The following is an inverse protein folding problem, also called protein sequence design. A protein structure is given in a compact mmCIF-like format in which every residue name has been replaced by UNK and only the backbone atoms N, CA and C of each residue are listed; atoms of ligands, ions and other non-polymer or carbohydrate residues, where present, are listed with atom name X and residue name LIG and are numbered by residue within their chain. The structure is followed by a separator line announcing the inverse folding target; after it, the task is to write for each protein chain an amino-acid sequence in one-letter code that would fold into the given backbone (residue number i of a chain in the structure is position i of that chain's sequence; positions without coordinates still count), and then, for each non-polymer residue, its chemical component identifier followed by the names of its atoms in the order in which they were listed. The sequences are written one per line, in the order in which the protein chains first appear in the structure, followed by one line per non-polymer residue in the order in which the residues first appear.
data_IF_715663093915
#
_entry.id   IF_715663093915
#
_cell.length_a   1.000
_cell.length_b   1.000
_cell.length_c   1.000
_cell.angle_alpha   90.00
_cell.angle_beta   90.00
_cell.angle_gamma   90.00
#
_symmetry.space_group_name_H-M   'P 1'
#
loop_
_entity.id
_entity.type
_entity.pdbx_description
1 polymer ?
#
# COMPACT_ATOMS: atom_id res chain seq x y z
N UNK A 1 -6.22 15.03 4.98
CA UNK A 1 -6.21 14.07 4.07
C UNK A 1 -6.25 13.40 2.76
N UNK A 2 -6.51 13.96 2.27
CA UNK A 2 -6.72 13.72 0.10
C UNK A 2 -6.51 14.71 -0.09
N UNK A 3 -5.61 16.16 -0.04
CA UNK A 3 -5.22 17.34 -0.70
C UNK A 3 -4.11 16.81 -2.05
N UNK A 4 -3.51 15.61 -1.66
CA UNK A 4 -2.43 15.57 -2.80
C UNK A 4 -3.51 14.91 -3.51
N UNK A 5 -4.32 13.76 -3.58
CA UNK A 5 -5.00 12.98 -4.76
C UNK A 5 -6.28 13.84 -5.11
N UNK A 6 -6.52 14.63 -4.21
CA UNK A 6 -7.32 15.42 -4.92
C UNK A 6 -6.86 16.68 -5.67
N UNK A 7 -5.35 17.01 -5.92
CA UNK A 7 -5.11 17.68 -6.90
C UNK A 7 -4.73 17.05 -8.09
N UNK A 8 -4.04 16.20 -8.00
CA UNK A 8 -4.25 14.70 -9.26
C UNK A 8 -5.38 14.75 -9.58
N UNK A 9 -6.44 14.26 -9.38
CA UNK A 9 -7.70 13.92 -9.93
C UNK A 9 -8.42 14.91 -10.67
N UNK A 10 -8.16 16.24 -9.89
CA UNK A 10 -8.84 17.59 -10.43
C UNK A 10 -7.94 17.83 -12.04
N UNK A 11 -6.56 17.86 -11.78
CA UNK A 11 -5.80 17.94 -12.68
C UNK A 11 -6.44 17.05 -13.90
N UNK A 12 -6.82 15.76 -14.13
CA UNK A 12 -7.34 14.82 -14.77
C UNK A 12 -6.62 13.79 -15.37
N UNK A 13 -5.96 13.49 -13.87
CA UNK A 13 -5.65 11.83 -13.81
C UNK A 13 -6.54 10.89 -13.02
N UNK A 14 -6.63 10.03 -14.21
CA UNK A 14 -8.20 8.87 -13.95
C UNK A 14 -7.99 8.17 -13.03
N UNK A 15 -6.89 7.92 -12.09
CA UNK A 15 -6.46 6.84 -10.99
C UNK A 15 -4.78 7.23 -10.54
N UNK A 16 -5.38 7.07 -8.96
CA UNK A 16 -4.17 7.01 -7.99
C UNK A 16 -3.50 6.02 -7.33
N UNK A 17 -2.15 5.45 -7.89
CA UNK A 17 -2.08 3.97 -7.19
C UNK A 17 -0.65 4.21 -5.87
N UNK A 18 -0.56 4.18 -4.99
CA UNK A 18 -0.21 4.08 -3.92
C UNK A 18 0.90 2.85 -4.27
N UNK A 19 2.20 3.14 -3.47
CA UNK A 19 3.36 2.02 -3.70
C UNK A 19 3.98 2.43 -2.45
N UNK A 20 4.20 1.47 -1.97
CA UNK A 20 5.24 0.87 -0.38
C UNK A 20 6.15 0.06 -0.37
N UNK A 21 7.07 -0.26 0.77
CA UNK A 21 7.92 -1.41 0.54
C UNK A 21 7.93 -1.55 1.86
N UNK A 22 8.46 -3.29 2.21
CA UNK A 22 9.14 -3.99 3.38
C UNK A 22 9.92 -4.66 2.79
N UNK A 23 10.68 -4.74 3.87
CA UNK A 23 12.04 -5.49 3.93
C UNK A 23 13.17 -5.01 3.68
N UNK A 24 13.75 -3.64 3.51
CA UNK A 24 14.70 -2.83 2.90
C UNK A 24 15.84 -3.09 4.18
N UNK A 25 15.45 -3.03 5.51
CA UNK A 25 16.63 -3.51 6.41
C UNK A 25 17.14 -4.46 7.05
N UNK A 26 16.30 -5.63 7.01
CA UNK A 26 16.65 -6.89 7.43
C UNK A 26 18.36 -7.53 6.58
N UNK A 27 19.26 -7.90 7.27
CA UNK A 27 20.24 -8.55 6.56
C UNK A 27 19.83 -10.20 5.63
N UNK A 28 18.81 -10.26 5.85
CA UNK A 28 18.28 -11.38 4.68
C UNK A 28 17.05 -11.29 4.74
N UNK A 29 16.75 -12.22 3.76
CA UNK A 29 15.58 -12.15 2.94
C UNK A 29 14.84 -11.55 2.00
N UNK A 30 13.95 -11.25 1.19
CA UNK A 30 13.66 -10.55 -0.07
C UNK A 30 12.94 -9.31 0.95
N UNK A 31 13.10 -8.32 -0.11
CA UNK A 31 12.30 -7.12 -0.34
C UNK A 31 10.83 -7.09 -0.85
N UNK A 32 10.09 -7.32 -0.36
CA UNK A 32 8.71 -6.82 -0.91
C UNK A 32 7.57 -5.52 -1.56
N UNK A 33 7.38 -5.14 -2.50
CA UNK A 33 6.64 -4.06 -2.44
C UNK A 33 5.30 -4.02 -2.90
N UNK A 34 4.40 -3.29 -2.51
CA UNK A 34 2.75 -3.47 -2.78
C UNK A 34 2.62 -2.51 -3.84
N UNK A 35 1.74 -2.30 -4.43
CA UNK A 35 1.20 -1.38 -5.57
C UNK A 35 -0.43 -1.53 -5.16
N UNK A 36 -1.18 -0.15 -4.80
CA UNK A 36 -2.83 -0.34 -4.56
C UNK A 36 -3.56 0.86 -4.68
N UNK A 37 -4.50 0.91 -5.98
CA UNK A 37 -5.07 1.29 -6.33
C UNK A 37 -6.50 1.66 -5.68
N UNK A 38 -6.96 2.59 -4.48
CA UNK A 38 -8.42 2.61 -3.98
C UNK A 38 -8.99 3.50 -4.48
N UNK A 39 -10.31 3.35 -4.73
CA UNK A 39 -11.62 4.41 -4.84
C UNK A 39 -11.24 5.55 -4.28
N UNK A 40 -11.37 7.13 -4.93
CA UNK A 40 -11.15 8.42 -4.54
C UNK A 40 -11.93 8.11 -2.60
N UNK A 41 -11.10 8.98 -2.30
CA UNK A 41 -11.65 9.60 -0.94
C UNK A 41 -12.39 8.21 0.18
N UNK A 42 -11.87 6.87 -0.28
CA UNK A 42 -12.22 5.68 0.37
C UNK A 42 -11.53 6.08 1.97
N UNK A 43 -12.67 5.40 2.94
CA UNK A 43 -12.39 5.40 4.49
C UNK A 43 -12.19 4.28 4.88
N UNK A 44 -11.08 3.53 5.39
CA UNK A 44 -11.15 2.44 5.69
C UNK A 44 -10.78 2.30 7.02
N UNK A 45 -11.94 2.10 8.44
CA UNK A 45 -11.44 2.26 9.25
C UNK A 45 -10.41 1.59 10.21
N UNK A 46 -9.32 2.54 10.57
CA UNK A 46 -8.45 1.59 11.19
C UNK A 46 -7.48 1.57 10.13
N UNK A 47 -7.34 1.88 8.92
CA UNK A 47 -6.32 1.65 8.18
C UNK A 47 -5.73 3.18 8.24
N UNK A 48 -4.90 3.43 9.17
CA UNK A 48 -4.03 4.75 9.18
C UNK A 48 -2.38 4.63 9.06
N UNK A 49 -1.71 5.75 8.43
CA UNK A 49 -0.21 5.82 9.24
C UNK A 49 0.19 5.38 10.05
N UNK A 50 -0.04 4.04 10.30
CA UNK A 50 0.65 4.30 11.78
C UNK A 50 2.18 2.90 11.56
N UNK A 51 3.11 3.16 11.83
CA UNK A 51 4.03 2.24 11.93
C UNK A 51 4.11 1.33 13.68
N UNK A 52 2.75 1.29 13.90
CA UNK A 52 1.99 1.08 15.17
C UNK A 52 1.17 -0.37 14.90
N UNK A 53 0.66 -0.59 13.78
CA UNK A 53 -0.62 -1.36 13.17
C UNK A 53 0.27 -2.76 14.13
N UNK A 54 -0.52 -3.53 14.82
CA UNK A 54 -0.18 -4.53 15.56
C UNK A 54 -0.40 -5.78 14.43
N UNK A 55 0.41 -6.86 14.08
CA UNK A 55 0.20 -8.13 13.14
C UNK A 55 -1.04 -8.45 13.29
N UNK A 56 -1.71 -8.83 14.10
CA UNK A 56 -3.08 -8.95 13.88
C UNK A 56 -3.91 -8.03 13.29
N UNK A 57 -3.81 -6.46 13.71
CA UNK A 57 -4.55 -5.33 13.09
C UNK A 57 -4.20 -5.29 11.57
N UNK A 58 -3.03 -5.89 11.08
CA UNK A 58 -2.57 -6.00 9.83
C UNK A 58 -3.61 -6.83 8.70
N UNK A 59 -3.12 -8.20 9.74
CA UNK A 59 -4.29 -9.53 9.36
C UNK A 59 -5.93 -9.20 9.19
N UNK A 60 -6.80 -8.12 9.92
CA UNK A 60 -7.63 -8.15 9.79
C UNK A 60 -8.06 -6.99 8.77
N UNK A 61 -6.89 -5.97 8.42
CA UNK A 61 -7.19 -4.96 7.18
C UNK A 61 -7.23 -5.35 5.96
N UNK A 62 -5.88 -6.63 5.95
CA UNK A 62 -5.65 -6.85 4.73
C UNK A 62 -6.79 -7.15 3.77
N UNK A 63 -7.58 -8.39 4.34
CA UNK A 63 -8.69 -8.89 3.76
C UNK A 63 -9.67 -7.54 2.89
N UNK A 64 -9.88 -6.64 3.81
CA UNK A 64 -10.58 -5.74 3.81
C UNK A 64 -10.32 -4.44 2.75
N UNK A 65 -8.75 -4.43 2.30
CA UNK A 65 -8.40 -3.66 1.32
C UNK A 65 -8.21 -4.38 -0.17
N UNK A 66 -7.86 -5.56 0.04
CA UNK A 66 -8.16 -6.37 -1.27
C UNK A 66 -9.47 -6.29 -1.74
N UNK A 67 -10.82 -6.41 -0.55
CA UNK A 67 -11.76 -6.28 -1.47
C UNK A 67 -12.50 -4.90 -1.91
N UNK A 68 -11.53 -4.16 -0.94
CA UNK A 68 -12.31 -2.34 -1.54
C UNK A 68 -11.19 -2.28 -2.52
N UNK A 69 -9.93 -2.51 -2.82
CA UNK A 69 -9.44 -1.83 -3.79
C UNK A 69 -9.33 -2.07 -5.12
N UNK A 70 -9.63 -1.28 -6.25
CA UNK A 70 -9.92 -1.04 -7.44
C UNK A 70 -8.97 -2.47 -8.39
N UNK A 71 -7.74 -2.65 -7.77
CA UNK A 71 -6.66 -3.15 -8.26
C UNK A 71 -5.45 -3.37 -7.15
N UNK A 72 -4.66 -4.27 -7.04
CA UNK A 72 -3.86 -4.56 -6.53
C UNK A 72 -2.17 -5.15 -6.90
N UNK A 73 -1.64 -4.97 -6.78
CA UNK A 73 -0.18 -6.04 -7.03
C UNK A 73 0.97 -5.83 -5.83
N UNK A 74 1.22 -7.36 -5.96
CA UNK A 74 2.69 -7.44 -4.73
C UNK A 74 4.03 -7.94 -5.83
N UNK A 75 4.58 -7.48 -5.30
CA UNK A 75 6.40 -7.84 -6.21
C UNK A 75 7.11 -7.80 -5.13
N UNK A 76 8.34 -8.50 -5.76
CA UNK A 76 9.57 -8.37 -4.47
C UNK A 76 10.81 -9.19 -5.29
N UNK A 77 11.90 -8.27 -4.81
CA UNK A 77 13.39 -8.67 -5.30
C UNK A 77 13.96 -9.67 -4.11
N UNK A 78 14.37 -10.37 -4.73
CA UNK A 78 15.33 -11.97 -3.54
C UNK A 78 16.20 -11.10 -3.65
N UNK A 79 17.17 -11.70 -2.35
CA UNK A 79 18.55 -11.22 -1.76
C UNK A 79 19.68 -11.35 -2.82
N UNK A 80 19.37 -12.33 -3.46
CA UNK A 80 20.20 -12.03 -5.06
C UNK A 80 20.44 -11.43 -5.89
N UNK A 81 18.79 -10.14 -5.89
CA UNK A 81 18.53 -9.22 -7.10
C UNK A 81 19.36 -8.01 -6.49
N UNK A 82 19.18 -7.81 -5.09
CA UNK A 82 20.01 -6.81 -4.42
C UNK A 82 20.98 -6.83 -3.62
N UNK A 83 21.86 -7.78 -4.26
CA UNK A 83 23.09 -7.53 -4.34
C UNK A 83 23.82 -7.17 -5.46
#
# INVERSE_FOLDING_TARGET
MWEIEDGFLSGGVGTICGVDEAGRGPLAGPVYAAAVILPPHLDIPGLTDSKKLTDKKRRELFPIIQEQAIAYGIGFATEKEID
#
